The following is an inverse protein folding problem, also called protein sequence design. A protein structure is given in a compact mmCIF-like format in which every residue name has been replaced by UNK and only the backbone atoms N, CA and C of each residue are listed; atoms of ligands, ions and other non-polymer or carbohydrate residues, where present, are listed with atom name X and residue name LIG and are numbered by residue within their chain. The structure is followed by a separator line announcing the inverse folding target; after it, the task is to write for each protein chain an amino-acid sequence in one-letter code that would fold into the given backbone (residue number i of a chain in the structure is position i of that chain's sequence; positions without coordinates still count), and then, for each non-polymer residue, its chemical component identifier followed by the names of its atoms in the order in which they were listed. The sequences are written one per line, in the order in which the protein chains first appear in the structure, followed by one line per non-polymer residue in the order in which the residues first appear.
data_IF_465050874752
#
_entry.id   IF_465050874752
#
_cell.length_a   1.000
_cell.length_b   1.000
_cell.length_c   1.000
_cell.angle_alpha   90.00
_cell.angle_beta   90.00
_cell.angle_gamma   90.00
#
_symmetry.space_group_name_H-M   'P 1'
#
loop_
_entity.id
_entity.type
_entity.pdbx_description
1 polymer ?
#
# COMPACT_ATOMS: atom_id res chain seq x y z
N UNK A 1 1.91 -10.64 -43.17
CA UNK A 1 1.59 -11.93 -42.18
C UNK A 1 1.13 -11.25 -41.79
N UNK A 2 -0.12 -10.76 -41.67
CA UNK A 2 -0.73 -9.70 -40.29
C UNK A 2 -2.33 -9.52 -40.98
N UNK A 3 -3.17 -10.76 -41.44
CA UNK A 3 -4.33 -10.78 -41.83
C UNK A 3 -5.17 -11.68 -41.50
N UNK A 4 -4.83 -12.70 -40.60
CA UNK A 4 -5.78 -13.76 -39.88
C UNK A 4 -6.19 -13.46 -38.59
N UNK A 5 -5.67 -12.76 -37.89
CA UNK A 5 -6.05 -12.70 -36.25
C UNK A 5 -7.41 -12.19 -36.09
N UNK A 6 -8.22 -11.45 -36.52
CA UNK A 6 -9.19 -10.97 -36.65
C UNK A 6 -10.52 -11.64 -37.22
N UNK A 7 -10.38 -12.81 -37.14
CA UNK A 7 -11.81 -13.51 -37.38
C UNK A 7 -11.77 -14.56 -36.67
N UNK A 8 -11.07 -15.21 -35.39
CA UNK A 8 -11.17 -15.76 -33.92
C UNK A 8 -11.59 -15.15 -33.40
N UNK A 9 -11.96 -13.79 -33.13
CA UNK A 9 -12.22 -13.40 -32.01
C UNK A 9 -13.90 -12.98 -31.74
N UNK A 10 -14.78 -13.11 -33.42
CA UNK A 10 -16.05 -13.06 -32.93
C UNK A 10 -16.89 -14.21 -32.91
N UNK A 11 -16.55 -15.24 -33.08
CA UNK A 11 -17.32 -16.49 -33.02
C UNK A 11 -17.09 -17.14 -31.27
N UNK A 12 -16.99 -16.55 -30.51
CA UNK A 12 -16.98 -16.74 -28.97
C UNK A 12 -18.56 -15.96 -27.85
N UNK A 13 -18.28 -15.04 -28.70
CA UNK A 13 -19.93 -14.12 -28.17
C UNK A 13 -21.19 -14.84 -28.23
N UNK A 14 -21.21 -15.84 -28.99
CA UNK A 14 -22.49 -15.99 -29.68
C UNK A 14 -23.13 -17.74 -29.35
N UNK A 15 -22.29 -17.80 -28.25
CA UNK A 15 -22.88 -19.19 -27.78
C UNK A 15 -23.54 -19.60 -25.88
N UNK A 16 -23.56 -17.91 -25.26
CA UNK A 16 -24.26 -18.06 -24.14
C UNK A 16 -25.52 -17.10 -23.68
N UNK A 17 -26.31 -17.12 -25.31
CA UNK A 17 -27.66 -16.53 -24.94
C UNK A 17 -29.18 -17.37 -25.25
N UNK A 18 -28.64 -18.74 -24.62
CA UNK A 18 -30.05 -19.44 -24.98
C UNK A 18 -30.58 -20.10 -23.78
N UNK A 19 -30.62 -19.38 -22.78
CA UNK A 19 -31.39 -20.63 -21.44
C UNK A 19 -32.04 -19.59 -20.55
N UNK A 20 -32.94 -18.95 -20.84
CA UNK A 20 -33.96 -18.89 -19.87
C UNK A 20 -35.39 -17.98 -20.32
N UNK A 21 -35.88 -19.04 -20.84
CA UNK A 21 -37.44 -19.05 -20.77
C UNK A 21 -38.00 -20.62 -20.91
N UNK A 22 -38.60 -21.26 -19.98
CA UNK A 22 -40.07 -21.83 -19.89
C UNK A 22 -39.72 -22.48 -18.05
N UNK A 23 -41.27 -21.60 -17.78
CA UNK A 23 -42.06 -22.54 -17.05
C UNK A 23 -43.48 -21.43 -16.11
N UNK A 24 -44.09 -20.86 -17.00
CA UNK A 24 -45.16 -21.00 -16.01
C UNK A 24 -46.35 -21.80 -16.37
N UNK A 25 -46.62 -22.31 -15.12
CA UNK A 25 -48.02 -22.82 -14.94
C UNK A 25 -48.54 -23.36 -13.91
N UNK A 26 -49.38 -22.94 -12.92
CA UNK A 26 -50.19 -23.21 -11.98
C UNK A 26 -50.01 -24.61 -11.41
N UNK A 27 -50.09 -24.28 -9.88
CA UNK A 27 -51.48 -24.86 -9.26
C UNK A 27 -51.20 -24.47 -7.53
N UNK A 28 -51.90 -24.01 -6.43
CA UNK A 28 -52.15 -24.01 -5.16
C UNK A 28 -51.90 -25.19 -4.39
N UNK A 29 -51.15 -25.09 -3.47
CA UNK A 29 -51.93 -24.72 -2.05
C UNK A 29 -51.28 -24.63 -0.48
N UNK A 30 -51.19 -24.18 0.17
CA UNK A 30 -50.82 -24.35 1.93
C UNK A 30 -49.41 -24.29 2.09
N UNK A 31 -49.28 -22.93 3.00
CA UNK A 31 -48.69 -22.28 4.12
C UNK A 31 -47.90 -23.40 4.47
N UNK A 32 -46.67 -22.45 5.12
CA UNK A 32 -45.96 -22.46 5.93
C UNK A 32 -44.49 -21.98 5.43
N UNK A 33 -44.21 -20.88 6.47
CA UNK A 33 -42.72 -20.16 6.79
C UNK A 33 -42.23 -19.84 5.52
N UNK A 34 -42.47 -18.57 4.59
CA UNK A 34 -41.40 -18.11 3.81
C UNK A 34 -40.61 -17.36 4.53
N UNK A 35 -39.06 -18.05 4.77
CA UNK A 35 -38.32 -17.32 4.90
C UNK A 35 -37.86 -16.17 4.05
N UNK A 36 -38.09 -14.94 3.98
CA UNK A 36 -38.06 -13.80 2.89
C UNK A 36 -36.41 -14.19 2.59
N UNK A 37 -35.95 -14.71 1.71
CA UNK A 37 -34.48 -14.57 1.09
C UNK A 37 -34.28 -12.73 0.36
N UNK A 38 -33.96 -12.26 1.83
CA UNK A 38 -33.92 -10.61 0.86
C UNK A 38 -32.94 -11.46 -0.31
N UNK A 39 -33.61 -10.47 -1.47
CA UNK A 39 -32.94 -10.09 -2.96
C UNK A 39 -31.11 -9.22 -2.52
N UNK A 40 -30.20 -10.27 -3.10
CA UNK A 40 -29.24 -9.63 -2.64
C UNK A 40 -29.18 -8.05 -3.00
N UNK A 41 -28.86 -7.33 -1.70
CA UNK A 41 -28.41 -5.67 -1.45
C UNK A 41 -27.57 -5.87 -2.70
N UNK A 42 -27.97 -4.95 -4.26
CA UNK A 42 -26.83 -4.44 -4.93
C UNK A 42 -25.96 -3.17 -4.40
N UNK A 43 -24.96 -3.48 -3.66
CA UNK A 43 -23.91 -2.19 -3.34
C UNK A 43 -23.34 -1.47 -4.04
N UNK A 44 -23.93 -0.57 -4.03
CA UNK A 44 -23.78 1.03 -5.10
C UNK A 44 -22.65 1.85 -4.16
N UNK A 45 -22.46 2.37 -5.01
CA UNK A 45 -20.74 3.04 -4.88
C UNK A 45 -21.22 4.34 -4.64
N UNK A 46 -22.53 4.98 -4.82
CA UNK A 46 -23.15 6.44 -4.63
C UNK A 46 -23.15 6.47 -2.78
N UNK A 47 -22.80 7.62 -2.50
CA UNK A 47 -22.73 8.26 -1.26
C UNK A 47 -21.59 9.23 -1.12
N UNK A 48 -21.57 9.10 0.41
CA UNK A 48 -20.27 9.82 0.86
C UNK A 48 -19.58 8.99 1.65
N UNK A 49 -18.04 9.50 1.10
CA UNK A 49 -17.28 9.01 1.84
C UNK A 49 -15.99 9.95 2.43
N UNK A 50 -15.34 9.01 3.12
CA UNK A 50 -14.15 9.61 3.79
C UNK A 50 -13.10 8.75 3.64
N UNK A 51 -12.13 9.40 3.55
CA UNK A 51 -10.29 9.19 3.74
C UNK A 51 -10.18 7.96 5.01
N UNK A 52 -10.27 6.54 4.63
CA UNK A 52 -9.64 6.34 6.07
C UNK A 52 -8.22 6.21 7.07
N UNK A 53 -7.17 6.55 6.19
CA UNK A 53 -6.07 7.07 6.94
C UNK A 53 -5.22 7.14 5.57
N UNK A 54 -4.56 9.07 5.85
CA UNK A 54 -4.13 9.48 4.53
C UNK A 54 -2.22 8.63 4.75
N UNK A 55 -1.43 8.40 5.91
CA UNK A 55 -0.45 7.87 6.61
C UNK A 55 -0.68 6.64 5.43
N UNK A 56 -1.70 5.71 5.63
CA UNK A 56 -1.93 3.98 5.17
C UNK A 56 -1.85 4.59 3.77
N UNK A 57 -3.01 4.98 3.41
CA UNK A 57 -3.05 5.15 1.82
C UNK A 57 -1.43 5.61 1.17
N UNK A 58 -0.86 6.58 1.58
CA UNK A 58 0.40 7.26 1.32
C UNK A 58 1.55 5.99 1.05
N UNK A 59 1.35 5.22 2.30
CA UNK A 59 2.25 4.14 2.69
C UNK A 59 1.77 2.94 1.54
N UNK A 60 0.74 2.59 1.01
CA UNK A 60 0.14 1.66 0.16
C UNK A 60 0.97 1.91 -1.34
N UNK A 61 0.63 3.41 -1.62
CA UNK A 61 1.57 4.43 -2.82
C UNK A 61 2.56 4.02 -2.65
N UNK A 62 3.11 3.21 -4.31
CA UNK A 62 4.70 3.25 -4.23
C UNK A 62 4.68 4.37 -5.67
N UNK A 63 5.74 5.28 -5.60
CA UNK A 63 6.25 6.07 -6.55
C UNK A 63 5.41 7.62 -6.08
N UNK A 64 4.49 7.58 -5.05
CA UNK A 64 3.98 8.82 -5.00
C UNK A 64 4.67 9.76 -4.49
N UNK A 65 5.85 9.57 -4.13
CA UNK A 65 6.83 10.54 -3.74
C UNK A 65 8.70 9.83 -4.16
N UNK A 66 9.57 10.46 -4.25
CA UNK A 66 11.16 10.13 -4.34
C UNK A 66 11.91 10.47 -3.21
N UNK A 67 11.39 9.84 -2.14
CA UNK A 67 12.35 10.26 -1.04
C UNK A 67 13.22 9.78 -0.31
N UNK A 68 13.93 10.42 0.05
CA UNK A 68 15.35 9.89 0.76
C UNK A 68 14.71 9.73 2.34
N UNK A 69 15.04 8.61 2.48
CA UNK A 69 14.68 7.86 3.55
C UNK A 69 13.95 8.06 4.73
N UNK A 70 15.07 8.98 5.85
CA UNK A 70 14.19 10.15 6.77
C UNK A 70 12.85 10.99 6.85
N UNK A 71 13.51 11.53 5.36
CA UNK A 71 12.35 12.78 4.93
C UNK A 71 10.61 11.85 4.76
N UNK A 72 11.10 11.15 3.93
CA UNK A 72 10.16 10.32 3.81
C UNK A 72 8.79 9.94 5.04
N UNK A 73 9.55 9.31 6.21
CA UNK A 73 8.96 8.95 7.86
C UNK A 73 8.40 9.94 7.64
N UNK A 74 8.91 11.61 7.98
CA UNK A 74 8.65 13.23 8.90
C UNK A 74 7.65 12.82 8.02
N UNK A 75 7.73 13.14 6.86
CA UNK A 75 6.57 14.02 5.31
C UNK A 75 5.16 13.47 6.08
N UNK A 76 5.41 11.80 5.96
CA UNK A 76 4.06 10.84 6.18
C UNK A 76 3.84 11.25 7.41
N UNK A 77 4.25 11.47 8.39
CA UNK A 77 4.39 11.66 9.89
C UNK A 77 2.79 13.04 9.83
N UNK A 78 4.12 14.16 9.10
CA UNK A 78 3.12 15.50 8.98
C UNK A 78 1.64 15.75 8.08
N UNK A 79 1.08 14.38 7.66
CA UNK A 79 -0.18 14.28 7.15
C UNK A 79 -1.23 13.22 7.88
N UNK A 80 -0.92 13.11 8.72
CA UNK A 80 -1.85 11.84 9.48
C UNK A 80 -3.08 12.40 9.74
N UNK A 81 -3.02 14.01 9.97
CA UNK A 81 -4.55 14.64 10.36
C UNK A 81 -4.86 15.25 8.88
N UNK A 82 -4.70 15.00 7.83
CA UNK A 82 -5.18 14.96 6.68
C UNK A 82 -6.63 14.00 6.48
N UNK A 83 -7.16 14.93 6.00
CA UNK A 83 -8.91 14.49 5.92
C UNK A 83 -9.25 14.90 4.13
N UNK A 84 -10.16 13.85 3.37
CA UNK A 84 -10.05 13.69 2.23
C UNK A 84 -11.83 13.64 1.87
N UNK A 85 -12.42 13.92 1.40
CA UNK A 85 -14.14 13.46 1.55
C UNK A 85 -14.08 13.04 -0.34
N UNK A 86 -15.01 12.56 -0.57
CA UNK A 86 -15.12 11.52 -1.30
C UNK A 86 -17.04 11.69 -1.79
N UNK A 87 -17.46 12.29 -2.70
CA UNK A 87 -19.25 12.18 -3.07
C UNK A 87 -19.17 11.97 -4.21
N UNK A 88 -20.18 10.45 -4.47
CA UNK A 88 -20.59 9.83 -5.89
C UNK A 88 -21.95 10.17 -6.00
N UNK A 89 -22.52 10.60 -7.36
CA UNK A 89 -24.01 10.75 -7.44
C UNK A 89 -23.88 10.50 -8.75
N UNK A 90 -24.35 8.68 -8.51
CA UNK A 90 -24.73 8.63 -10.22
C UNK A 90 -22.93 8.41 -11.27
N UNK A 91 -23.15 8.84 -12.65
CA UNK A 91 -21.48 9.17 -12.75
C UNK A 91 -20.46 10.11 -12.60
N UNK A 92 -20.45 10.70 -11.59
CA UNK A 92 -19.77 11.83 -11.33
C UNK A 92 -19.01 11.44 -9.74
N UNK A 93 -17.94 11.57 -9.56
CA UNK A 93 -17.35 11.55 -8.48
C UNK A 93 -16.61 13.32 -8.53
N UNK A 94 -17.08 13.19 -7.05
CA UNK A 94 -16.36 14.83 -6.27
C UNK A 94 -15.37 14.62 -5.40
N UNK A 95 -14.21 14.66 -5.35
CA UNK A 95 -13.18 14.66 -4.17
C UNK A 95 -12.89 16.13 -3.73
N UNK A 96 -13.10 16.86 -2.84
CA UNK A 96 -12.35 17.87 -1.61
C UNK A 96 -12.39 17.44 -0.58
N UNK A 97 -10.75 18.16 -0.13
CA UNK A 97 -10.50 18.77 0.78
C UNK A 97 -10.16 19.83 1.08
N UNK A 98 -9.26 20.01 3.03
CA UNK A 98 -8.95 21.77 2.93
C UNK A 98 -7.88 20.87 3.79
N UNK A 99 -6.62 21.19 3.88
CA UNK A 99 -5.08 20.47 4.27
C UNK A 99 -4.59 21.92 4.48
N UNK A 100 -4.24 22.56 6.27
CA UNK A 100 -3.21 22.94 6.93
C UNK A 100 -1.71 22.45 6.64
N UNK A 101 -0.61 22.84 5.71
CA UNK A 101 0.75 22.90 4.96
C UNK A 101 1.53 23.23 6.44
N UNK A 102 1.03 23.71 7.71
CA UNK A 102 2.09 24.21 8.72
C UNK A 102 2.85 23.00 8.54
N UNK A 103 2.54 21.72 9.24
CA UNK A 103 2.65 20.53 9.95
C UNK A 103 4.21 19.67 8.93
N UNK A 104 3.74 20.12 7.23
CA UNK A 104 4.24 19.48 6.18
C UNK A 104 5.40 20.36 5.87
N UNK A 105 5.29 21.74 6.05
CA UNK A 105 6.35 22.84 5.71
C UNK A 105 7.59 22.55 6.87
N UNK A 106 6.94 22.31 7.83
CA UNK A 106 7.88 22.43 9.52
C UNK A 106 8.70 20.96 9.37
N UNK A 107 7.96 19.99 9.00
CA UNK A 107 8.67 18.69 8.90
C UNK A 107 9.70 18.44 7.20
N UNK A 108 9.39 20.14 6.05
CA UNK A 108 10.51 19.73 5.18
C UNK A 108 11.22 20.76 5.30
N UNK A 109 11.39 21.84 6.35
CA UNK A 109 12.37 22.64 6.61
C UNK A 109 13.31 22.05 7.33
N UNK A 110 13.26 21.48 8.23
CA UNK A 110 14.27 20.37 8.88
C UNK A 110 15.01 19.71 7.85
N UNK A 111 14.04 19.02 6.78
CA UNK A 111 15.10 18.55 5.75
C UNK A 111 15.97 19.09 5.04
N UNK A 112 15.00 20.27 4.30
CA UNK A 112 15.99 20.69 3.32
C UNK A 112 16.89 21.62 3.83
N UNK A 113 17.70 21.89 4.68
CA UNK A 113 19.11 22.34 5.44
C UNK A 113 18.49 23.26 6.28
N UNK A 114 17.74 23.51 6.92
CA UNK A 114 16.95 24.11 7.16
C UNK A 114 16.74 25.53 5.72
N UNK A 115 15.97 24.80 4.93
CA UNK A 115 15.73 26.04 4.24
C UNK A 115 17.06 26.58 3.44
N UNK A 116 18.46 25.88 3.24
CA UNK A 116 19.16 26.01 2.63
C UNK A 116 20.03 27.80 3.52
N UNK A 117 19.75 27.74 4.47
CA UNK A 117 19.91 29.38 4.89
C UNK A 117 18.99 30.37 5.15
N UNK A 118 17.48 29.49 5.19
CA UNK A 118 16.52 30.93 5.38
C UNK A 118 16.27 30.51 7.15
N UNK A 119 16.01 31.54 6.98
CA UNK A 119 14.90 30.91 8.61
C UNK A 119 13.29 30.93 8.69
N UNK A 120 12.56 29.70 9.58
CA UNK A 120 11.91 28.92 9.27
C UNK A 120 10.68 29.49 8.99
N UNK A 121 10.57 30.98 9.33
CA UNK A 121 9.47 32.18 8.78
C UNK A 121 9.53 32.31 7.22
N UNK A 122 10.81 32.58 6.52
CA UNK A 122 11.14 33.29 5.61
C UNK A 122 10.82 31.56 4.59
N UNK A 123 11.17 30.19 5.05
CA UNK A 123 11.03 29.03 4.25
C UNK A 123 9.66 28.84 4.11
N UNK A 124 8.87 29.15 5.09
CA UNK A 124 7.02 29.04 5.57
C UNK A 124 6.58 30.01 4.11
N UNK A 125 6.53 31.14 3.97
CA UNK A 125 6.39 31.95 2.97
C UNK A 125 7.07 31.79 1.70
N UNK A 126 8.05 31.33 1.34
CA UNK A 126 8.17 30.82 0.15
C UNK A 126 7.53 29.64 -0.17
N UNK A 127 7.04 28.15 0.50
CA UNK A 127 6.47 27.65 0.45
C UNK A 127 4.99 28.09 -0.04
N UNK A 128 4.78 28.96 0.58
CA UNK A 128 2.82 29.46 0.62
C UNK A 128 2.81 30.34 -0.74
N UNK A 129 3.83 31.01 -0.97
CA UNK A 129 3.95 31.59 -2.69
C UNK A 129 3.90 30.38 -3.53
N UNK A 130 4.85 29.12 -3.33
CA UNK A 130 4.94 27.93 -4.24
C UNK A 130 3.50 27.47 -4.49
N UNK A 131 3.26 27.24 -3.21
CA UNK A 131 1.62 26.46 -3.26
C UNK A 131 0.08 27.27 -3.27
N UNK A 132 0.64 28.50 -3.67
CA UNK A 132 -0.48 29.73 -4.78
C UNK A 132 -0.07 29.83 -6.03
N UNK A 133 1.31 29.84 -6.47
CA UNK A 133 1.46 29.81 -7.94
C UNK A 133 1.05 28.19 -8.31
N UNK A 134 1.11 26.67 -7.49
CA UNK A 134 0.83 25.54 -7.96
C UNK A 134 -0.65 25.49 -8.15
N UNK A 135 -1.62 26.29 -7.25
CA UNK A 135 -2.85 26.16 -6.87
C UNK A 135 -3.40 27.02 -8.23
N UNK A 136 -2.53 27.99 -8.74
CA UNK A 136 -3.07 28.86 -10.01
C UNK A 136 -2.77 27.69 -11.49
N UNK A 137 -2.13 26.67 -11.32
CA UNK A 137 -1.72 26.17 -12.40
C UNK A 137 -2.88 25.14 -12.84
N UNK A 138 -4.24 24.90 -11.70
CA UNK A 138 -5.40 24.18 -11.88
C UNK A 138 -6.14 24.98 -12.58
N UNK A 139 -6.70 24.28 -13.78
CA UNK A 139 -7.79 25.19 -14.51
C UNK A 139 -9.10 24.59 -14.56
N UNK A 140 -9.10 23.25 -14.36
CA UNK A 140 -10.44 22.54 -14.13
C UNK A 140 -11.44 22.62 -13.01
N UNK A 141 -10.63 22.48 -12.09
CA UNK A 141 -10.89 22.40 -10.53
C UNK A 141 -10.67 23.76 -9.70
N UNK A 142 -11.00 23.10 -8.51
CA UNK A 142 -11.18 24.49 -7.20
C UNK A 142 -9.76 24.38 -6.69
N UNK A 143 -8.76 25.14 -6.94
CA UNK A 143 -7.86 24.96 -5.90
C UNK A 143 -7.16 26.04 -5.44
N UNK A 144 -7.08 26.19 -4.21
CA UNK A 144 -6.98 27.99 -3.88
C UNK A 144 -5.40 27.21 -2.57
N UNK A 145 -4.61 28.66 -2.25
CA UNK A 145 -4.04 28.69 -1.14
C UNK A 145 -4.64 29.94 -0.28
N UNK A 146 -4.70 29.62 1.11
CA UNK A 146 -4.67 30.75 1.44
C UNK A 146 -3.74 30.98 2.67
N UNK A 147 -2.57 31.98 2.20
CA UNK A 147 -1.41 32.24 3.01
C UNK A 147 -1.69 32.73 4.34
N UNK A 148 -2.58 33.10 4.71
CA UNK A 148 -3.11 33.61 5.94
C UNK A 148 -3.56 32.58 7.34
N UNK A 149 -4.27 31.33 6.89
CA UNK A 149 -4.38 30.44 7.55
C UNK A 149 -3.36 29.52 7.25
N UNK A 150 -2.76 29.46 6.10
CA UNK A 150 -1.94 28.30 5.79
C UNK A 150 -2.68 26.82 5.05
N UNK A 151 -3.85 26.63 4.98
CA UNK A 151 -5.24 26.46 4.35
C UNK A 151 -4.86 26.41 2.76
N UNK A 152 -4.52 24.77 1.94
CA UNK A 152 -4.79 24.29 1.03
C UNK A 152 -5.76 23.58 0.46
N UNK A 153 -6.51 24.49 -0.41
CA UNK A 153 -8.40 23.64 -0.83
C UNK A 153 -7.90 23.19 -2.09
N UNK A 154 -8.74 22.13 -1.97
CA UNK A 154 -9.05 21.24 -3.21
C UNK A 154 -10.55 20.83 -3.56
N UNK A 155 -10.55 21.00 -4.61
CA UNK A 155 -12.41 20.51 -4.94
C UNK A 155 -12.18 19.88 -6.49
N UNK A 156 -12.05 18.78 -6.55
CA UNK A 156 -12.07 18.01 -8.39
C UNK A 156 -13.13 17.19 -8.53
N UNK A 157 -13.72 17.59 -9.89
CA UNK A 157 -15.02 16.52 -10.46
C UNK A 157 -14.36 15.47 -11.13
N UNK A 158 -14.61 14.28 -10.93
CA UNK A 158 -14.59 13.53 -11.89
C UNK A 158 -15.68 12.73 -12.77
N UNK A 159 -15.31 11.83 -13.67
CA UNK A 159 -16.43 11.14 -13.95
C UNK A 159 -16.24 9.48 -14.00
N UNK A 160 -16.99 9.16 -13.55
CA UNK A 160 -17.31 7.55 -13.33
C UNK A 160 -17.64 6.65 -14.74
N UNK A 161 -17.45 5.92 -15.23
CA UNK A 161 -17.93 4.74 -15.97
C UNK A 161 -17.89 3.29 -15.03
N UNK A 162 -19.09 3.28 -14.38
CA UNK A 162 -19.31 2.02 -13.56
C UNK A 162 -19.33 0.78 -14.32
N UNK A 163 -19.43 0.40 -15.31
CA UNK A 163 -19.55 -0.75 -16.54
C UNK A 163 -17.95 -1.11 -16.06
N UNK A 164 -16.68 -0.35 -16.60
CA UNK A 164 -15.41 -0.36 -16.30
C UNK A 164 -14.81 -0.36 -15.25
N UNK A 165 -15.85 -0.18 -13.80
CA UNK A 165 -15.04 0.28 -12.61
C UNK A 165 -13.99 1.41 -12.59
N UNK A 166 -13.92 2.51 -13.51
CA UNK A 166 -13.46 3.53 -13.37
C UNK A 166 -13.40 5.11 -12.94
N UNK A 167 -12.89 5.83 -12.44
CA UNK A 167 -13.18 7.51 -12.11
C UNK A 167 -11.94 7.87 -13.23
N UNK A 168 -12.08 9.03 -13.64
CA UNK A 168 -11.28 10.07 -14.36
C UNK A 168 -11.62 11.35 -14.21
N UNK A 169 -10.44 11.61 -13.71
CA UNK A 169 -10.04 12.98 -13.25
C UNK A 169 -9.29 13.67 -14.26
N UNK A 170 -9.59 15.07 -14.76
CA UNK A 170 -9.00 15.56 -15.64
C UNK A 170 -7.28 15.96 -15.25
N UNK A 171 -7.39 16.55 -14.47
CA UNK A 171 -5.96 17.02 -13.60
C UNK A 171 -5.75 15.71 -12.75
N UNK A 172 -4.37 15.40 -11.97
CA UNK A 172 -4.05 14.29 -10.82
C UNK A 172 -4.52 15.03 -9.85
N UNK A 173 -4.94 13.98 -8.58
CA UNK A 173 -5.23 14.41 -7.47
C UNK A 173 -3.94 14.38 -6.74
N UNK A 174 -3.70 15.97 -6.35
CA UNK A 174 -2.65 16.41 -5.27
C UNK A 174 -2.76 16.85 -4.34
N UNK A 175 -2.01 16.42 -2.91
CA UNK A 175 -2.33 16.92 -1.76
C UNK A 175 -1.14 18.48 -1.60
N UNK A 176 -1.50 19.83 -1.83
CA UNK A 176 -0.46 20.93 -2.67
C UNK A 176 0.60 20.59 -2.98
N UNK A 177 1.53 21.93 -3.42
CA UNK A 177 2.72 21.36 -4.54
C UNK A 177 3.83 20.80 -3.40
N UNK A 178 4.02 19.19 -3.12
CA UNK A 178 4.29 18.21 -2.55
C UNK A 178 4.52 17.47 -3.77
N UNK A 179 5.78 17.37 -3.73
CA UNK A 179 6.56 15.78 -4.61
C UNK A 179 5.95 14.47 -3.88
N UNK A 180 5.97 15.32 -2.32
CA UNK A 180 5.11 13.60 -2.12
C UNK A 180 3.99 13.32 -1.87
N UNK A 181 3.16 14.27 -1.90
CA UNK A 181 1.75 13.46 -1.83
C UNK A 181 0.78 13.85 -3.21
N UNK A 182 0.95 13.11 -3.96
CA UNK A 182 0.29 13.25 -5.92
C UNK A 182 0.35 11.74 -5.33
N UNK A 183 -1.36 11.49 -5.96
CA UNK A 183 -2.01 10.33 -6.30
C UNK A 183 -2.07 10.40 -7.91
N UNK A 184 -1.63 10.33 -8.48
CA UNK A 184 -1.25 10.44 -9.89
C UNK A 184 -0.32 11.32 -10.59
N UNK A 185 -0.30 11.72 -12.16
CA UNK A 185 0.24 12.61 -12.68
C UNK A 185 -0.22 13.96 -12.08
N UNK A 186 0.27 15.14 -11.65
CA UNK A 186 -0.19 16.33 -11.41
C UNK A 186 -0.67 16.91 -13.32
N UNK A 187 -1.47 17.80 -12.87
CA UNK A 187 -2.28 18.66 -13.97
C UNK A 187 -1.88 17.56 -15.23
N UNK A 188 -2.41 15.89 -15.36
CA UNK A 188 -2.75 15.49 -16.36
C UNK A 188 -3.86 14.61 -15.89
N UNK A 189 -4.75 14.03 -17.57
CA UNK A 189 -6.05 13.30 -16.88
C UNK A 189 -5.11 12.10 -15.89
N UNK A 190 -6.10 11.55 -15.29
CA UNK A 190 -6.05 10.50 -14.65
C UNK A 190 -7.18 9.47 -14.39
N UNK A 191 -6.58 8.29 -14.65
CA UNK A 191 -8.14 7.12 -15.04
C UNK A 191 -7.46 6.24 -13.85
N UNK A 192 -8.47 5.75 -12.62
CA UNK A 192 -8.26 4.94 -11.32
C UNK A 192 -9.38 4.38 -11.32
N UNK A 193 -8.89 2.73 -11.07
CA UNK A 193 -9.70 1.34 -10.72
C UNK A 193 -10.24 1.99 -9.74
N UNK A 194 -11.70 1.42 -9.23
CA UNK A 194 -12.01 1.03 -8.15
C UNK A 194 -12.18 0.08 -7.73
N UNK A 195 -12.82 -0.36 -6.70
CA UNK A 195 -13.16 -1.37 -5.81
C UNK A 195 -13.93 -1.18 -4.61
N UNK A 196 -14.93 -1.73 -4.62
CA UNK A 196 -16.00 -1.74 -3.50
C UNK A 196 -15.78 -3.43 -2.70
N UNK A 197 -15.30 -3.03 -1.30
CA UNK A 197 -15.09 -4.25 -0.53
C UNK A 197 -15.42 -3.84 0.67
N UNK A 198 -16.43 -5.06 1.07
CA UNK A 198 -16.24 -4.89 2.83
C UNK A 198 -16.73 -3.19 3.14
N UNK A 199 -17.90 -2.71 2.60
CA UNK A 199 -17.92 -1.07 3.19
C UNK A 199 -16.77 -0.42 2.61
N UNK A 200 -15.90 -0.67 2.15
CA UNK A 200 -13.98 0.02 1.98
C UNK A 200 -14.76 0.27 0.41
N UNK A 201 -14.22 1.76 -0.10
CA UNK A 201 -13.88 1.81 -1.63
C UNK A 201 -12.46 1.78 -1.64
N UNK A 202 -11.95 1.30 -2.68
CA UNK A 202 -10.58 1.37 -2.55
C UNK A 202 -10.09 1.99 -4.20
N UNK A 203 -9.61 2.83 -4.52
CA UNK A 203 -9.02 3.75 -5.37
C UNK A 203 -7.82 3.63 -5.66
N UNK A 204 -7.44 2.96 -7.12
CA UNK A 204 -5.88 2.89 -7.54
C UNK A 204 -5.68 2.97 -9.02
N UNK A 205 -4.48 3.80 -8.72
CA UNK A 205 -4.02 3.82 -10.38
C UNK A 205 -2.62 3.19 -10.31
N UNK A 206 -2.17 1.99 -11.46
CA UNK A 206 -0.89 1.66 -11.92
C UNK A 206 -0.53 2.08 -12.65
N UNK A 207 0.64 2.45 -13.09
CA UNK A 207 1.53 2.96 -14.17
C UNK A 207 3.11 2.82 -14.30
N UNK A 208 3.57 3.73 -14.82
CA UNK A 208 5.15 3.92 -14.92
C UNK A 208 5.59 5.20 -14.88
N UNK A 209 5.92 5.88 -13.78
CA UNK A 209 6.94 6.88 -13.84
C UNK A 209 7.41 7.23 -15.60
N UNK A 210 7.02 8.77 -15.87
CA UNK A 210 7.48 8.95 -17.30
C UNK A 210 9.22 9.45 -17.31
N UNK A 211 9.65 9.57 -16.34
CA UNK A 211 11.00 10.41 -15.72
C UNK A 211 12.14 9.00 -15.95
N UNK A 212 11.73 7.59 -15.76
CA UNK A 212 12.99 6.40 -15.13
C UNK A 212 11.87 4.90 -15.77
N UNK A 213 10.94 4.87 -16.17
CA UNK A 213 10.07 4.45 -16.08
C UNK A 213 9.97 2.94 -15.19
N UNK A 214 10.04 3.36 -13.87
CA UNK A 214 9.80 2.48 -12.46
C UNK A 214 7.82 2.16 -12.72
N UNK A 215 7.72 0.98 -11.94
CA UNK A 215 6.50 1.22 -11.96
C UNK A 215 6.39 2.23 -10.63
N UNK A 216 4.90 2.23 -10.74
CA UNK A 216 4.21 3.03 -9.06
C UNK A 216 2.78 2.60 -9.48
N UNK A 217 1.91 2.87 -7.90
CA UNK A 217 0.90 2.24 -7.51
C UNK A 217 0.87 3.52 -6.77
N UNK A 218 -0.64 3.92 -7.09
CA UNK A 218 -1.16 4.92 -6.18
C UNK A 218 -2.59 4.51 -5.43
N UNK A 219 -3.41 4.61 -4.54
CA UNK A 219 -4.09 3.81 -3.69
C UNK A 219 -4.69 4.73 -2.49
N UNK A 220 -5.75 4.86 -2.29
CA UNK A 220 -6.38 5.47 -1.88
C UNK A 220 -7.70 4.68 -0.87
N UNK A 221 -8.00 4.44 -0.01
CA UNK A 221 -9.03 3.91 0.75
C UNK A 221 -9.94 4.90 1.58
N UNK A 222 -11.09 5.05 1.13
CA UNK A 222 -12.70 5.52 1.50
C UNK A 222 -13.42 4.29 2.37
N UNK A 223 -13.79 5.17 3.34
CA UNK A 223 -14.99 4.40 4.08
C UNK A 223 -16.31 5.05 3.93
N UNK A 224 -17.32 4.51 3.88
CA UNK A 224 -18.74 5.31 3.55
C UNK A 224 -19.18 6.36 4.92
N UNK A 225 -19.15 7.40 4.71
CA UNK A 225 -20.27 8.37 6.04
C UNK A 225 -20.68 7.58 6.93
N UNK A 226 -20.90 7.54 8.14
CA UNK A 226 -21.75 7.30 9.11
C UNK A 226 -22.48 5.83 9.08
N UNK A 227 -21.39 4.95 8.20
CA UNK A 227 -21.02 3.31 8.54
C UNK A 227 -20.54 3.09 9.92
N UNK A 228 -21.47 2.97 10.64
CA UNK A 228 -21.12 2.32 12.25
C UNK A 228 -20.55 0.82 11.85
N UNK A 229 -20.70 0.28 10.69
CA UNK A 229 -20.31 -1.70 11.00
C UNK A 229 -18.54 -2.00 11.42
N UNK A 230 -18.90 -1.90 12.82
CA UNK A 230 -17.71 -2.30 13.12
C UNK A 230 -18.30 -4.26 13.09
N UNK A 231 -17.56 -4.32 12.59
CA UNK A 231 -17.52 -5.90 12.34
C UNK A 231 -17.19 -6.39 13.53
N UNK A 232 -17.53 -7.81 13.98
CA UNK A 232 -17.52 -8.35 15.29
C UNK A 232 -16.20 -9.14 14.93
N UNK A 233 -15.15 -8.58 16.29
CA UNK A 233 -14.10 -9.45 16.11
C UNK A 233 -13.64 -11.08 15.73
N UNK A 234 -13.54 -11.61 14.83
CA UNK A 234 -13.38 -13.36 14.71
C UNK A 234 -11.81 -13.75 15.93
N UNK A 235 -12.08 -14.84 16.14
CA UNK A 235 -11.32 -15.33 17.38
C UNK A 235 -9.68 -15.33 16.29
N UNK A 236 -8.88 -14.79 17.54
CA UNK A 236 -7.38 -14.53 17.25
C UNK A 236 -6.33 -16.26 16.69
N UNK A 237 -6.90 -16.79 17.56
CA UNK A 237 -6.41 -17.92 17.14
C UNK A 237 -6.85 -18.67 15.39
N UNK A 238 -5.76 -19.13 14.96
CA UNK A 238 -5.48 -19.96 13.37
C UNK A 238 -4.95 -19.09 12.92
N UNK A 239 -5.17 -19.11 11.24
CA UNK A 239 -3.38 -18.87 10.17
C UNK A 239 -4.41 -17.35 9.92
N UNK A 240 -3.93 -16.31 10.02
CA UNK A 240 -3.45 -15.23 9.43
C UNK A 240 -2.77 -14.26 8.10
N UNK A 241 -3.20 -14.36 7.09
CA UNK A 241 -1.96 -13.93 5.66
C UNK A 241 -2.55 -12.17 5.02
N UNK A 242 -1.09 -11.74 5.57
CA UNK A 242 -0.80 -10.76 5.15
C UNK A 242 -1.74 -10.07 4.08
N UNK A 243 -2.20 -9.14 3.75
CA UNK A 243 -3.26 -8.41 2.59
C UNK A 243 -2.02 -8.00 1.85
N UNK A 244 -1.00 -7.03 2.13
CA UNK A 244 -0.50 -6.42 1.41
C UNK A 244 0.43 -6.41 2.30
N UNK A 245 2.39 -6.54 1.93
CA UNK A 245 3.33 -6.21 2.65
C UNK A 245 3.90 -5.45 2.57
N UNK A 246 4.03 -4.79 1.20
CA UNK A 246 4.66 -3.75 0.54
C UNK A 246 4.25 -1.87 1.93
N UNK A 247 3.69 -1.83 1.92
CA UNK A 247 3.45 -0.72 3.06
C UNK A 247 4.52 -0.80 3.91
N UNK A 248 4.35 -2.26 4.50
CA UNK A 248 5.48 -2.47 6.13
C UNK A 248 6.77 -2.21 5.37
N UNK A 249 7.34 -3.00 4.77
CA UNK A 249 8.93 -2.63 3.83
C UNK A 249 9.01 -1.69 3.60
N UNK A 250 7.90 -0.26 2.99
CA UNK A 250 8.33 1.02 2.34
C UNK A 250 8.87 1.83 3.43
N UNK A 251 7.44 1.51 4.90
CA UNK A 251 7.99 2.07 6.15
C UNK A 251 9.05 2.02 6.79
N UNK A 252 9.56 0.61 6.61
CA UNK A 252 10.88 -0.17 7.22
C UNK A 252 12.12 0.52 6.99
N UNK A 253 11.96 0.68 5.11
CA UNK A 253 13.06 1.46 4.46
C UNK A 253 12.83 3.09 4.43
N UNK A 254 12.28 3.73 4.82
CA UNK A 254 11.97 4.72 5.15
C UNK A 254 12.33 5.47 6.77
N UNK A 255 12.44 4.61 7.73
CA UNK A 255 13.00 4.38 9.03
C UNK A 255 14.18 4.45 9.16
N UNK A 256 15.07 3.69 8.14
CA UNK A 256 16.58 3.27 8.07
C UNK A 256 17.56 4.36 7.50
N UNK A 257 16.83 5.42 7.03
CA UNK A 257 17.97 6.02 6.28
C UNK A 257 18.70 6.06 6.04
N UNK A 258 18.63 4.80 4.05
CA UNK A 258 19.07 5.32 3.32
C UNK A 258 19.45 6.23 2.75
N UNK A 259 21.11 6.53 3.42
CA UNK A 259 21.52 7.92 2.65
C UNK A 259 22.17 7.93 1.04
N UNK A 260 21.74 7.17 0.20
CA UNK A 260 21.99 6.62 -1.17
C UNK A 260 20.70 7.22 -1.58
N UNK A 261 21.04 8.14 -2.25
CA UNK A 261 20.06 9.09 -3.19
C UNK A 261 19.35 8.68 -4.68
N UNK A 262 19.70 7.29 -4.20
CA UNK A 262 18.90 5.93 -5.05
C UNK A 262 17.62 5.77 -5.29
N UNK A 263 16.53 6.75 -4.99
CA UNK A 263 15.26 6.59 -5.41
C UNK A 263 14.83 5.63 -5.72
N UNK A 264 15.38 5.30 -7.06
CA UNK A 264 14.88 4.02 -7.68
C UNK A 264 15.21 2.71 -6.55
N UNK A 265 15.52 2.05 -5.55
CA UNK A 265 16.20 1.24 -5.36
C UNK A 265 14.68 1.67 -4.11
N UNK A 266 14.14 2.39 -3.83
CA UNK A 266 13.09 2.78 -2.75
C UNK A 266 11.78 2.27 -3.57
N UNK A 267 11.54 2.33 -4.31
CA UNK A 267 10.43 2.16 -5.52
C UNK A 267 10.71 0.56 -5.87
N UNK A 268 11.64 -0.15 -6.12
CA UNK A 268 12.02 -1.42 -6.83
C UNK A 268 11.82 -2.16 -5.64
N UNK A 269 12.36 -2.22 -3.99
CA UNK A 269 12.55 -2.81 -3.15
C UNK A 269 10.76 -3.74 -3.22
N UNK A 270 9.79 -2.70 -2.36
CA UNK A 270 8.75 -3.01 -2.24
C UNK A 270 7.70 -3.96 -3.31
N UNK A 271 8.03 -3.37 -4.36
CA UNK A 271 7.37 -3.86 -5.75
C UNK A 271 8.35 -4.97 -6.20
N UNK A 272 9.60 -5.22 -5.95
CA UNK A 272 10.25 -6.64 -6.11
C UNK A 272 9.18 -7.49 -5.01
N UNK A 273 8.49 -7.24 -4.04
CA UNK A 273 8.23 -8.58 -3.21
C UNK A 273 6.62 -8.23 -3.22
N UNK A 274 6.24 -7.66 -4.18
CA UNK A 274 4.62 -7.57 -3.86
C UNK A 274 3.80 -8.73 -3.70
N UNK A 275 4.53 -9.97 -4.28
CA UNK A 275 3.58 -11.43 -3.63
C UNK A 275 3.81 -12.11 -2.74
N UNK A 276 4.94 -11.33 -1.80
CA UNK A 276 5.28 -11.88 -0.64
C UNK A 276 4.16 -11.56 0.48
N UNK A 277 3.56 -12.66 1.03
CA UNK A 277 2.22 -13.36 1.85
C UNK A 277 2.79 -13.75 3.01
N UNK A 278 3.29 -12.71 4.13
CA UNK A 278 3.61 -13.34 4.88
C UNK A 278 2.21 -14.05 6.08
N UNK A 279 2.67 -15.09 6.33
CA UNK A 279 1.03 -15.69 7.77
C UNK A 279 1.81 -15.67 9.33
N UNK A 280 0.74 -15.31 9.96
CA UNK A 280 0.69 -15.41 11.28
C UNK A 280 0.08 -16.22 11.65
N UNK A 281 0.79 -17.64 12.55
CA UNK A 281 0.31 -18.99 12.88
C UNK A 281 0.07 -18.48 14.35
N UNK A 282 -1.15 -18.58 14.82
CA UNK A 282 -1.49 -17.99 16.58
C UNK A 282 -2.23 -19.72 16.54
N UNK A 283 -1.78 -20.05 17.91
CA UNK A 283 -2.08 -21.36 18.73
C UNK A 283 -2.33 -21.37 20.01
N UNK A 284 -3.34 -20.56 20.67
CA UNK A 284 -3.21 -20.44 22.73
C UNK A 284 -2.38 -19.13 22.12
N UNK A 285 -1.23 -19.21 23.17
CA UNK A 285 -0.55 -17.40 23.50
C UNK A 285 0.82 -18.05 21.94
N UNK A 286 0.66 -19.15 21.59
CA UNK A 286 1.99 -18.92 20.53
C UNK A 286 1.59 -18.68 19.55
N UNK A 287 2.79 -17.64 18.69
CA UNK A 287 2.62 -17.39 17.65
C UNK A 287 4.02 -17.40 16.80
N UNK A 288 3.43 -17.71 15.57
CA UNK A 288 4.60 -17.67 14.48
C UNK A 288 4.92 -17.15 13.39
N UNK A 289 5.49 -16.51 12.97
CA UNK A 289 5.72 -15.89 11.18
C UNK A 289 6.25 -16.42 10.45
N UNK A 290 5.47 -16.87 9.48
CA UNK A 290 6.29 -17.69 8.76
C UNK A 290 5.69 -17.08 6.97
N UNK A 291 6.97 -17.34 6.15
CA UNK A 291 7.23 -16.65 4.59
C UNK A 291 7.40 -17.87 3.81
N UNK A 292 7.39 -17.81 2.92
CA UNK A 292 7.47 -17.99 1.49
C UNK A 292 8.28 -16.51 0.62
N UNK A 293 9.62 -16.91 0.14
CA UNK A 293 10.19 -15.77 -0.52
C UNK A 293 10.59 -16.08 -1.93
N UNK A 294 9.90 -15.84 -3.26
CA UNK A 294 11.09 -16.00 -4.52
C UNK A 294 11.66 -14.96 -4.47
N UNK A 295 13.07 -15.07 -5.00
CA UNK A 295 14.29 -13.78 -5.11
C UNK A 295 14.16 -13.53 -6.34
N UNK A 296 13.53 -14.19 -7.55
CA UNK A 296 13.78 -14.51 -9.29
C UNK A 296 13.28 -12.80 -9.41
N UNK A 297 12.48 -12.71 -9.11
CA UNK A 297 11.78 -11.26 -9.70
C UNK A 297 12.44 -10.04 -9.32
N UNK A 298 12.68 -9.93 -7.84
CA UNK A 298 13.55 -9.06 -7.02
C UNK A 298 14.90 -8.67 -7.81
N UNK A 299 15.69 -9.81 -7.98
CA UNK A 299 16.96 -9.44 -8.25
C UNK A 299 16.81 -9.56 -9.91
N UNK A 300 15.57 -9.60 -10.56
CA UNK A 300 15.64 -9.50 -12.30
C UNK A 300 15.28 -8.18 -12.21
N UNK A 301 15.03 -7.30 -11.35
CA UNK A 301 14.34 -5.75 -11.14
C UNK A 301 15.64 -5.39 -11.12
N UNK A 302 16.34 -5.69 -10.23
CA UNK A 302 17.47 -5.38 -9.91
C UNK A 302 18.75 -5.09 -10.63
N UNK A 303 18.49 -6.42 -11.56
CA UNK A 303 19.92 -6.30 -12.47
C UNK A 303 19.23 -5.58 -13.83
N UNK A 304 17.41 -5.28 -14.30
CA UNK A 304 17.21 -4.47 -15.31
C UNK A 304 17.77 -3.20 -14.56
N UNK A 305 17.28 -2.48 -13.74
CA UNK A 305 17.77 -1.20 -13.07
C UNK A 305 19.47 -1.42 -13.09
N UNK A 306 19.99 -2.10 -12.87
CA UNK A 306 21.63 -1.98 -13.06
C UNK A 306 21.91 -1.72 -14.56
N UNK A 307 21.37 -2.34 -14.95
CA UNK A 307 21.38 -2.30 -17.14
C UNK A 307 21.41 -1.19 -17.33
N UNK A 308 20.26 -0.65 -16.76
CA UNK A 308 19.71 0.52 -17.59
C UNK A 308 20.96 1.77 -16.69
N UNK A 309 21.23 2.37 -15.38
CA UNK A 309 21.96 2.50 -15.18
C UNK A 309 23.30 2.75 -15.26
N UNK A 310 23.99 1.34 -15.52
CA UNK A 310 25.59 1.36 -15.66
C UNK A 310 25.81 -0.10 -16.42
N UNK A 311 25.12 0.37 -17.97
CA UNK A 311 25.05 -0.68 -18.56
C UNK A 311 26.56 -1.21 -19.17
N UNK A 312 27.32 -0.42 -19.33
CA UNK A 312 28.75 -1.20 -19.63
C UNK A 312 29.49 -1.89 -18.95
N UNK A 313 29.17 -1.65 -17.32
CA UNK A 313 29.74 -2.31 -16.16
C UNK A 313 29.28 -3.57 -15.95
N UNK A 314 27.84 -3.85 -16.24
CA UNK A 314 27.09 -5.44 -16.07
C UNK A 314 27.73 -6.01 -17.10
N UNK A 315 28.27 -6.62 -16.73
CA UNK A 315 28.74 -7.89 -17.57
C UNK A 315 28.47 -9.41 -17.64
N UNK A 316 27.51 -9.46 -16.76
CA UNK A 316 26.58 -11.00 -16.42
C UNK A 316 25.61 -10.85 -17.42
N UNK A 317 25.15 -11.73 -17.22
CA UNK A 317 23.68 -12.25 -18.14
C UNK A 317 22.95 -12.01 -16.86
N UNK A 318 21.67 -12.10 -17.33
CA UNK A 318 20.79 -11.68 -16.16
C UNK A 318 20.72 -13.05 -15.20
N UNK A 319 20.65 -14.14 -15.34
CA UNK A 319 20.88 -15.51 -15.20
C UNK A 319 21.55 -15.76 -14.32
N UNK A 320 23.00 -15.25 -14.68
CA UNK A 320 23.93 -15.36 -14.30
C UNK A 320 24.14 -14.79 -13.01
N UNK A 321 23.04 -13.60 -12.97
CA UNK A 321 23.09 -12.17 -12.01
C UNK A 321 22.33 -12.59 -10.54
N UNK A 322 21.54 -13.39 -10.77
CA UNK A 322 20.31 -13.81 -10.32
C UNK A 322 21.42 -15.17 -9.59
N UNK A 323 21.66 -15.88 -10.34
CA UNK A 323 22.05 -16.83 -9.72
C UNK A 323 22.95 -16.84 -8.29
N UNK A 324 24.24 -15.78 -8.83
CA UNK A 324 25.06 -15.17 -7.92
C UNK A 324 24.18 -14.47 -6.83
N UNK A 325 23.79 -13.80 -6.78
CA UNK A 325 22.76 -12.97 -6.56
C UNK A 325 22.07 -13.91 -4.40
N UNK A 326 21.64 -15.07 -5.29
CA UNK A 326 21.14 -16.17 -4.45
C UNK A 326 21.74 -16.97 -3.70
N UNK A 327 23.39 -17.34 -4.41
CA UNK A 327 24.23 -18.52 -3.37
C UNK A 327 24.73 -16.99 -2.70
N UNK A 328 24.92 -16.07 -2.88
CA UNK A 328 25.59 -14.92 -1.73
C UNK A 328 24.31 -14.50 -0.81
N UNK A 329 23.44 -14.47 -0.85
CA UNK A 329 22.53 -14.31 -0.09
C UNK A 329 22.07 -15.40 0.57
N UNK A 330 21.67 -16.63 -0.05
CA UNK A 330 21.95 -18.05 0.89
C UNK A 330 22.99 -18.19 1.92
N UNK A 331 24.21 -17.71 1.26
CA UNK A 331 25.64 -18.25 2.25
C UNK A 331 25.77 -17.31 3.42
N UNK A 332 25.23 -16.05 3.49
CA UNK A 332 25.20 -14.98 4.32
C UNK A 332 23.93 -14.95 5.18
N UNK A 333 22.88 -15.74 5.18
CA UNK A 333 21.63 -16.30 5.66
C UNK A 333 22.48 -17.38 6.51
N UNK A 334 22.98 -18.67 5.69
CA UNK A 334 23.41 -19.76 6.46
C UNK A 334 24.92 -18.88 7.60
N UNK A 335 25.40 -18.38 7.45
CA UNK A 335 26.25 -17.98 8.49
C UNK A 335 26.01 -17.06 9.73
N UNK A 336 25.07 -16.42 9.22
CA UNK A 336 24.17 -15.26 10.06
C UNK A 336 23.21 -16.04 11.01
N UNK A 337 22.72 -17.08 10.85
CA UNK A 337 22.11 -18.02 11.86
C UNK A 337 21.85 -18.40 12.95
N UNK A 338 23.37 -17.90 13.33
CA UNK A 338 23.71 -18.11 14.97
C UNK A 338 23.23 -16.81 15.61
N UNK A 339 23.38 -15.94 14.88
CA UNK A 339 22.68 -14.32 15.49
C UNK A 339 20.87 -14.38 15.44
N UNK A 340 20.52 -15.47 15.18
CA UNK A 340 19.06 -15.12 15.13
C UNK A 340 18.47 -16.61 14.92
N UNK A 341 18.64 -17.18 16.28
CA UNK A 341 18.22 -18.66 16.78
C UNK A 341 16.65 -18.87 17.05
N UNK A 342 15.99 -17.94 17.15
CA UNK A 342 14.45 -18.17 16.49
C UNK A 342 14.13 -18.46 15.34
N UNK A 343 15.20 -17.88 14.63
CA UNK A 343 14.42 -17.70 12.76
C UNK A 343 15.38 -19.18 12.35
N UNK A 344 14.44 -19.94 11.47
CA UNK A 344 14.81 -20.92 10.44
C UNK A 344 14.68 -20.56 8.66
N UNK A 345 15.62 -20.93 8.49
CA UNK A 345 15.81 -20.83 7.12
C UNK A 345 15.51 -22.22 6.15
N UNK A 346 14.81 -22.16 5.01
CA UNK A 346 14.77 -23.72 4.17
C UNK A 346 15.04 -22.82 2.37
N UNK A 347 16.08 -23.27 2.07
CA UNK A 347 16.48 -22.65 0.74
C UNK A 347 15.87 -23.86 -0.46
N UNK A 348 15.48 -23.65 -1.21
CA UNK A 348 15.27 -24.07 -3.35
C UNK A 348 15.93 -23.21 -4.08
N UNK A 349 17.01 -24.04 -4.40
CA UNK A 349 17.88 -23.44 -5.15
C UNK A 349 17.43 -23.58 -6.77
N UNK A 350 16.76 -23.93 -6.84
CA UNK A 350 15.82 -24.34 -8.48
C UNK A 350 15.06 -23.33 -8.64
N UNK A 351 14.35 -22.75 -7.56
CA UNK A 351 13.04 -22.10 -7.93
C UNK A 351 13.91 -20.46 -7.46
N UNK A 352 15.07 -20.52 -6.85
CA UNK A 352 15.81 -18.95 -6.22
C UNK A 352 14.70 -19.18 -4.69
N UNK A 353 14.18 -19.86 -3.95
CA UNK A 353 12.94 -19.20 -2.86
C UNK A 353 13.55 -19.50 -1.78
N UNK A 354 12.86 -18.77 -0.72
CA UNK A 354 14.12 -18.80 0.60
C UNK A 354 12.09 -19.43 1.62
N UNK A 355 11.79 -20.23 2.08
CA UNK A 355 11.24 -20.15 2.85
C UNK A 355 12.17 -19.99 4.61
N UNK A 356 11.19 -19.08 5.01
CA UNK A 356 11.81 -19.10 6.74
C UNK A 356 10.69 -18.76 7.86
N UNK A 357 10.45 -19.43 8.97
CA UNK A 357 9.77 -19.18 10.26
C UNK A 357 10.40 -18.55 11.17
N UNK A 358 10.41 -17.79 12.19
CA UNK A 358 10.10 -16.95 12.84
C UNK A 358 9.18 -17.48 13.80
N UNK A 359 9.72 -18.30 15.30
CA UNK A 359 9.37 -18.84 15.83
C UNK A 359 9.23 -18.17 17.16
N UNK A 360 8.37 -19.18 18.53
CA UNK A 360 8.88 -18.45 20.00
C UNK A 360 7.76 -16.95 20.05
N UNK A 361 6.89 -16.63 18.90
CA UNK A 361 6.37 -15.41 19.55
C UNK A 361 5.19 -15.98 20.64
N UNK A 362 4.95 -14.36 21.51
CA UNK A 362 3.98 -14.71 22.21
C UNK A 362 2.72 -14.02 22.34
N UNK A 363 1.96 -14.02 22.30
CA UNK A 363 0.07 -13.70 22.70
C UNK A 363 0.04 -12.80 23.95
N UNK A 364 -0.06 -11.71 24.00
CA UNK A 364 -0.78 -11.08 25.68
C UNK A 364 -2.24 -10.47 24.83
N UNK A 365 -3.27 -11.15 24.97
CA UNK A 365 -4.39 -10.41 25.04
C UNK A 365 -4.98 -9.50 26.17
N UNK A 366 -4.21 -9.49 26.57
CA UNK A 366 -4.63 -8.29 28.18
C UNK A 366 -4.00 -6.99 27.61
N UNK A 367 -3.39 -7.19 27.17
CA UNK A 367 -1.63 -5.54 26.61
C UNK A 367 -2.09 -6.07 24.96
N UNK A 368 -2.74 -6.58 24.27
CA UNK A 368 -3.11 -6.43 23.05
C UNK A 368 -1.79 -6.44 22.39
N UNK A 369 -1.13 -7.44 22.44
CA UNK A 369 0.46 -6.95 21.90
C UNK A 369 0.96 -8.64 21.59
N UNK A 370 2.11 -8.87 20.58
CA UNK A 370 2.80 -10.00 20.31
C UNK A 370 3.91 -9.50 20.03
N UNK A 371 5.15 -10.26 20.98
CA UNK A 371 6.35 -10.06 21.51
C UNK A 371 7.25 -11.36 20.97
N UNK A 372 7.69 -11.26 19.79
CA UNK A 372 8.75 -12.14 18.92
C UNK A 372 10.13 -12.14 20.07
N UNK A 373 10.66 -13.05 20.02
CA UNK A 373 12.22 -12.95 20.72
C UNK A 373 13.27 -12.32 19.36
N UNK A 374 12.82 -12.19 18.26
CA UNK A 374 13.65 -11.32 17.53
C UNK A 374 12.97 -10.75 16.70
N UNK A 375 13.07 -8.78 16.22
CA UNK A 375 12.01 -8.46 15.24
C UNK A 375 11.88 -8.91 13.95
N UNK A 376 10.66 -8.92 13.53
CA UNK A 376 10.16 -9.22 12.24
C UNK A 376 10.99 -9.27 10.74
N UNK A 377 11.55 -9.84 10.03
CA UNK A 377 12.79 -9.79 9.08
C UNK A 377 12.63 -10.76 7.97
N UNK A 378 12.46 -10.08 6.57
CA UNK A 378 12.28 -10.74 5.64
C UNK A 378 13.63 -10.22 5.29
N UNK A 379 14.21 -12.06 4.97
CA UNK A 379 15.68 -12.39 4.38
C UNK A 379 16.32 -11.89 4.97
N UNK A 380 16.30 -11.34 6.24
CA UNK A 380 17.57 -10.71 6.95
C UNK A 380 18.39 -9.66 6.36
N UNK A 381 17.70 -9.17 5.81
CA UNK A 381 18.52 -7.76 5.21
C UNK A 381 17.71 -6.82 6.01
N UNK A 382 19.14 -5.52 6.65
CA UNK A 382 19.08 -5.10 7.46
C UNK A 382 17.57 -4.15 7.30
N UNK A 383 17.46 -4.00 6.04
CA UNK A 383 16.49 -2.76 5.54
C UNK A 383 14.93 -3.73 5.43
N UNK A 384 14.99 -4.55 5.57
CA UNK A 384 13.72 -5.07 5.65
C UNK A 384 13.38 -5.74 6.80
N UNK A 385 13.55 -5.04 7.71
CA UNK A 385 13.43 -5.63 9.59
C UNK A 385 12.42 -4.78 10.20
N UNK A 386 11.20 -5.30 10.29
CA UNK A 386 10.19 -4.35 11.23
C UNK A 386 10.37 -4.22 12.60
N UNK A 387 10.71 -3.44 12.71
CA UNK A 387 11.79 -3.58 14.55
C UNK A 387 13.27 -3.71 14.18
N UNK A 388 13.88 -3.39 15.79
CA UNK A 388 15.25 -3.53 16.07
C UNK A 388 16.12 -4.81 15.91
N UNK A 389 16.60 -5.02 14.83
CA UNK A 389 17.20 -6.52 14.49
C UNK A 389 17.73 -7.21 15.58
N UNK A 390 17.79 -8.84 15.40
CA UNK A 390 18.10 -9.03 17.13
C UNK A 390 18.02 -8.92 18.21
N UNK A 391 16.68 -8.35 18.47
CA UNK A 391 15.93 -7.96 19.79
C UNK A 391 14.77 -8.41 19.55
N UNK A 392 14.67 -8.87 21.08
CA UNK A 392 13.24 -9.09 21.46
C UNK A 392 12.52 -7.52 20.88
N UNK A 393 11.19 -8.35 20.61
CA UNK A 393 10.39 -6.32 19.97
C UNK A 393 9.32 -7.12 20.15
N UNK A 394 8.01 -6.08 20.43
CA UNK A 394 6.98 -6.11 21.07
C UNK A 394 5.66 -5.36 19.72
N UNK A 395 5.32 -5.62 19.48
CA UNK A 395 4.14 -5.52 18.48
C UNK A 395 2.65 -5.39 19.03
N UNK A 396 2.06 -4.02 18.85
CA UNK A 396 1.01 -3.63 19.34
C UNK A 396 0.02 -4.37 18.33
N UNK A 397 -0.99 -5.08 18.38
CA UNK A 397 -1.97 -5.67 17.66
C UNK A 397 -3.79 -4.38 17.85
N UNK A 398 -4.53 -4.93 16.80
CA UNK A 398 -5.93 -4.69 16.59
C UNK A 398 -6.32 -5.31 15.87
N UNK A 399 -7.65 -5.53 16.36
CA UNK A 399 -9.04 -6.42 15.04
C UNK A 399 -9.77 -5.67 14.49
N UNK A 400 -10.49 -5.63 13.65
CA UNK A 400 -11.46 -5.34 12.82
C UNK A 400 -11.89 -6.34 12.45
N UNK A 401 -13.06 -6.85 12.54
CA UNK A 401 -13.82 -8.23 11.90
C UNK A 401 -12.67 -9.00 11.66
N UNK A 402 -12.46 -9.71 10.53
CA UNK A 402 -11.50 -10.55 10.30
C UNK A 402 -9.98 -9.73 9.67
N UNK A 403 -9.32 -8.71 10.08
CA UNK A 403 -8.33 -7.59 9.55
C UNK A 403 -7.41 -8.18 11.05
N UNK A 404 -6.62 -8.43 10.83
CA UNK A 404 -5.46 -7.74 12.53
C UNK A 404 -4.19 -7.43 11.76
N UNK A 405 -4.20 -5.99 12.62
CA UNK A 405 -2.80 -4.55 12.16
C UNK A 405 -2.08 -5.13 13.21
N UNK A 406 -1.16 -5.59 12.95
CA UNK A 406 0.50 -5.43 13.48
C UNK A 406 0.85 -4.19 13.44
N UNK A 407 1.20 -3.55 14.40
CA UNK A 407 2.01 -1.82 14.59
C UNK A 407 3.09 -2.03 15.54
N UNK A 408 4.19 -1.56 15.48
CA UNK A 408 5.27 -1.06 15.89
C UNK A 408 5.68 0.54 15.82
N UNK A 409 6.01 0.88 16.94
CA UNK A 409 6.60 2.57 16.64
C UNK A 409 8.40 2.49 17.08
N UNK A 410 8.55 2.77 15.92
CA UNK A 410 10.31 3.15 16.34
C UNK A 410 10.56 4.24 16.21
N UNK A 411 11.65 4.44 16.94
CA UNK A 411 12.14 5.68 17.33
C UNK A 411 14.00 5.64 16.60
N UNK A 412 14.10 6.62 15.86
CA UNK A 412 15.66 6.83 15.57
C UNK A 412 16.36 7.56 16.62
N UNK A 413 17.32 7.16 17.26
CA UNK A 413 17.83 8.47 18.53
C UNK A 413 18.71 9.19 18.16
N UNK A 414 18.67 9.19 16.52
CA UNK A 414 19.96 10.26 16.39
C UNK A 414 19.22 11.51 15.57
N UNK A 415 18.01 11.22 15.16
CA UNK A 415 17.80 11.80 14.24
C UNK A 415 16.31 12.10 14.96
N UNK A 416 15.94 11.89 15.88
CA UNK A 416 14.84 11.97 16.90
C UNK A 416 13.22 11.63 16.23
N UNK A 417 13.22 10.90 15.41
CA UNK A 417 12.07 10.72 14.61
C UNK A 417 11.63 9.41 14.79
N UNK A 418 10.13 9.43 15.22
CA UNK A 418 9.77 8.19 15.39
C UNK A 418 8.36 7.95 13.99
N UNK A 419 8.58 6.57 13.57
CA UNK A 419 8.34 6.16 12.68
C UNK A 419 6.97 5.25 12.82
N UNK A 420 5.88 4.89 13.00
CA UNK A 420 5.09 3.83 13.06
C UNK A 420 4.82 2.86 11.35
N UNK A 421 5.29 1.62 11.54
CA UNK A 421 4.99 0.25 10.63
C UNK A 421 3.92 -0.18 11.45
N UNK A 422 3.12 -1.00 10.08
CA UNK A 422 1.65 -1.70 10.18
C UNK A 422 1.70 -2.45 9.26
N UNK A 423 1.44 -3.68 9.69
CA UNK A 423 1.12 -4.46 8.60
C UNK A 423 -0.46 -5.06 9.00
N UNK A 424 -0.73 -5.35 7.81
CA UNK A 424 -2.54 -5.96 7.91
C UNK A 424 -2.28 -7.18 7.69
N UNK A 425 -3.08 -8.05 8.04
CA UNK A 425 -3.84 -9.70 7.97
C UNK A 425 -5.22 -9.96 7.92
N UNK A 426 -5.49 -11.07 7.33
CA UNK A 426 -6.07 -10.89 6.81
C UNK A 426 -6.60 -12.45 7.34
N UNK A 427 -8.02 -13.15 8.28
CA UNK A 427 -7.66 -14.13 8.67
C UNK A 427 -8.10 -15.37 7.69
N UNK A 428 -7.12 -16.54 7.74
CA UNK A 428 -7.69 -17.53 7.11
C UNK A 428 -9.21 -18.04 7.23
N UNK A 429 -9.94 -18.49 6.45
CA UNK A 429 -11.17 -19.33 6.93
C UNK A 429 -10.52 -20.73 6.46
N UNK A 430 -10.12 -21.62 7.52
CA UNK A 430 -10.08 -23.16 7.19
C UNK A 430 -11.30 -23.81 6.35
N UNK A 431 -10.90 -23.69 4.97
CA UNK A 431 -11.28 -24.70 4.11
C UNK A 431 -11.55 -26.03 4.18
N UNK A 432 -12.19 -26.20 5.50
CA UNK A 432 -12.74 -27.99 5.71
C UNK A 432 -13.81 -27.80 6.95
N UNK A 433 -14.78 -27.78 6.39
CA UNK A 433 -15.64 -28.76 7.09
C UNK A 433 -17.19 -28.45 5.79
N UNK A 434 -17.05 -29.42 4.84
CA UNK A 434 -17.97 -30.09 4.14
C UNK A 434 -17.64 -31.41 3.88
#
# INVERSE_FOLDING_TARGET
MIRHYKKLFFAFIALCSVFVLTACSTEQSNSQGASQTEAPKVETIDGEWELVDAVDSLSESIGAYTPHGLHFARTLESVKDFKMDLKIENDTATIKYDYNIDNFIKAYYTFAKKGEGKTEDEFKKLQYDTNEEFAGEFKKYKVSMNKDTGVFSYEATGSIDQDAKTMTFDEGLSVADTFFFSFGENLSQNTYHYELKDDMLFITIDGKRTKDNLPVHYELHFKRKGSTTQKEPVPLEGKWQSIDFRPALQRSLAYKDFDNDDSAIKLIYPEAWKDLKPTLNITGTSVEFDYTVSLADGFGMFYDYLKQKDGSKVTQTKDEYMKNQFIKLSTTLKSGAKDFPNTTYEFDKDNATIHSVLKNGKLDTANQTIVFPEAINIVHLAIMSIGPANKETTYKYSIDGDILTLTIEQRDGKNNLNTVISAKFKKVSDATSK
#
